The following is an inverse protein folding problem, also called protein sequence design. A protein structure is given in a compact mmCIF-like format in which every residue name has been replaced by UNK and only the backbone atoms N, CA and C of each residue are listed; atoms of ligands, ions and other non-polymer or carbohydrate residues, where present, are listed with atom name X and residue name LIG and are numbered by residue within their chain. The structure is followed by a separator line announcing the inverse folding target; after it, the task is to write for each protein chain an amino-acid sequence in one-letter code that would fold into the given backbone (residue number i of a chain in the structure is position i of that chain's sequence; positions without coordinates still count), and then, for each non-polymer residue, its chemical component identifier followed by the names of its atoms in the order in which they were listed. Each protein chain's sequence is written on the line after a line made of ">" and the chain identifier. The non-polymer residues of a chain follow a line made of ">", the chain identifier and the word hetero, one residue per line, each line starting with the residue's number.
data_IF_506412410787
#
_entry.id   IF_506412410787
#
_cell.length_a   1.000
_cell.length_b   1.000
_cell.length_c   1.000
_cell.angle_alpha   90.00
_cell.angle_beta   90.00
_cell.angle_gamma   90.00
#
_symmetry.space_group_name_H-M   'P 1'
#
loop_
_entity.id
_entity.type
_entity.pdbx_description
1 polymer ?
#
# COMPACT_ATOMS: atom_id res chain seq x y z
N UNK A 1 -0.82 6.82 -6.38
CA UNK A 1 -1.03 7.71 -6.55
C UNK A 1 -0.64 8.52 -6.00
N UNK A 2 -0.58 9.75 -6.64
CA UNK A 2 -0.20 10.98 -6.10
C UNK A 2 -1.11 12.13 -5.44
N UNK A 3 -0.73 12.84 -4.61
CA UNK A 3 -1.66 13.79 -3.77
C UNK A 3 -0.68 15.04 -4.39
N UNK A 4 -1.72 16.35 -4.42
CA UNK A 4 -1.07 17.98 -4.67
C UNK A 4 -0.42 18.51 -3.53
N UNK A 5 -1.43 18.19 -2.46
CA UNK A 5 -1.39 19.07 -1.24
C UNK A 5 0.01 18.89 -0.61
N UNK A 6 0.74 20.03 -0.30
CA UNK A 6 2.22 19.97 0.15
C UNK A 6 2.04 20.08 1.76
N UNK A 7 1.09 19.68 2.01
CA UNK A 7 0.74 20.61 3.71
C UNK A 7 0.88 19.66 5.11
N UNK A 8 1.76 18.64 4.70
CA UNK A 8 2.26 17.75 5.05
C UNK A 8 3.73 17.83 5.94
N UNK A 9 4.11 17.34 7.06
CA UNK A 9 5.45 16.96 8.00
C UNK A 9 6.29 17.05 6.91
N UNK A 10 7.51 17.55 6.48
CA UNK A 10 8.86 16.91 6.03
C UNK A 10 9.04 15.78 5.97
N UNK A 11 9.85 14.80 4.79
CA UNK A 11 9.96 13.69 4.77
C UNK A 11 11.29 13.98 5.67
N UNK A 12 11.45 12.76 6.61
CA UNK A 12 12.55 12.08 7.49
C UNK A 12 13.81 12.30 6.46
N UNK A 13 14.85 13.26 6.82
CA UNK A 13 16.51 12.67 6.33
C UNK A 13 17.21 11.21 6.10
N UNK A 14 16.47 10.90 7.54
CA UNK A 14 16.94 9.55 7.91
C UNK A 14 16.79 8.23 6.90
N UNK A 15 17.46 7.59 6.28
CA UNK A 15 16.87 6.45 5.41
C UNK A 15 15.67 6.09 5.03
N UNK A 16 15.65 5.01 7.06
CA UNK A 16 15.06 4.40 7.53
C UNK A 16 13.82 4.81 7.89
N UNK A 17 13.87 6.12 8.16
CA UNK A 17 12.60 6.99 9.00
C UNK A 17 11.71 7.29 7.09
N UNK A 18 12.51 7.95 6.17
CA UNK A 18 11.75 8.27 5.30
C UNK A 18 11.24 7.16 4.58
N UNK A 19 12.34 5.93 4.54
CA UNK A 19 11.19 4.61 3.67
C UNK A 19 10.34 4.66 4.48
N UNK A 20 10.02 4.24 5.45
CA UNK A 20 8.88 4.23 6.70
C UNK A 20 8.07 5.03 6.21
N UNK A 21 8.13 6.41 6.53
CA UNK A 21 7.07 7.57 5.92
C UNK A 21 6.15 7.70 4.41
N UNK A 22 7.38 7.30 3.67
CA UNK A 22 6.65 7.28 2.32
C UNK A 22 6.04 5.81 2.61
N UNK A 23 6.51 4.78 2.84
CA UNK A 23 5.41 3.79 3.08
C UNK A 23 3.99 4.13 3.83
N UNK A 24 4.13 4.43 4.86
CA UNK A 24 2.29 5.25 5.27
C UNK A 24 1.82 6.37 4.15
N UNK A 25 2.63 7.03 3.82
CA UNK A 25 2.11 8.17 2.70
C UNK A 25 1.45 7.27 1.62
N UNK A 26 1.91 5.71 1.18
CA UNK A 26 1.21 4.99 0.13
C UNK A 26 0.09 4.50 0.81
N UNK A 27 0.18 3.88 2.15
CA UNK A 27 -1.02 3.16 3.51
C UNK A 27 -2.49 4.38 3.21
N UNK A 28 -1.84 5.99 2.95
CA UNK A 28 -2.32 6.63 3.03
C UNK A 28 -3.64 6.78 1.99
N UNK A 29 -2.96 7.15 0.89
CA UNK A 29 -3.37 7.07 -1.16
C UNK A 29 -4.16 5.72 -0.82
N UNK A 30 -3.67 4.49 -0.34
CA UNK A 30 -4.35 2.75 -1.04
C UNK A 30 -5.35 2.56 -0.27
N UNK A 31 -5.84 2.98 1.18
CA UNK A 31 -7.04 3.42 2.11
C UNK A 31 -7.87 4.23 1.04
N UNK A 32 -7.80 5.53 0.78
CA UNK A 32 -8.51 6.02 0.01
C UNK A 32 -8.60 5.47 -1.41
N UNK A 33 -7.95 4.78 -1.93
CA UNK A 33 -8.16 4.26 -3.38
C UNK A 33 -9.32 2.99 -3.04
N UNK A 34 -9.11 2.17 -2.11
CA UNK A 34 -10.25 1.24 -1.99
C UNK A 34 -11.40 1.39 -1.48
N UNK A 35 -11.54 3.22 -0.96
CA UNK A 35 -12.76 3.19 -1.19
C UNK A 35 -13.59 3.64 -2.43
N UNK A 36 -13.11 3.78 -3.40
CA UNK A 36 -12.93 4.37 -4.53
C UNK A 36 -13.26 2.03 -5.72
N UNK A 37 -12.86 1.40 -5.50
CA UNK A 37 -12.66 -0.08 -5.25
C UNK A 37 -14.29 -0.38 -4.96
N UNK A 38 -14.42 -0.34 -3.82
CA UNK A 38 -15.51 -0.51 -3.17
C UNK A 38 -16.82 -0.05 -4.12
N UNK A 39 -16.88 1.23 -4.09
CA UNK A 39 -17.69 1.72 -5.23
C UNK A 39 -18.04 1.25 -6.36
N UNK A 40 -17.10 0.69 -7.14
CA UNK A 40 -17.12 0.15 -7.98
C UNK A 40 -17.38 -1.47 -8.66
N UNK A 41 -16.73 -1.72 -7.61
CA UNK A 41 -16.50 -3.05 -7.93
C UNK A 41 -18.16 -4.08 -7.92
N UNK A 42 -18.17 -5.36 -7.86
CA UNK A 42 -19.48 -5.96 -7.68
C UNK A 42 -19.59 -6.57 -6.51
N UNK A 43 -20.80 -6.63 -5.81
CA UNK A 43 -20.71 -7.14 -4.56
C UNK A 43 -20.55 -8.58 -4.00
N UNK A 44 -19.77 -9.36 -4.83
CA UNK A 44 -18.93 -10.78 -4.63
C UNK A 44 -17.81 -10.65 -4.08
N UNK A 45 -16.93 -9.14 -4.37
CA UNK A 45 -15.71 -9.06 -3.69
C UNK A 45 -15.98 -8.50 -2.72
N UNK A 46 -16.93 -7.91 -1.85
CA UNK A 46 -17.03 -7.09 -1.19
C UNK A 46 -15.79 -7.47 0.40
N UNK A 47 -16.34 -8.60 0.12
CA UNK A 47 -15.25 -9.47 1.59
C UNK A 47 -13.63 -9.33 1.32
N UNK A 48 -13.40 -9.07 0.40
CA UNK A 48 -12.16 -8.62 -0.07
C UNK A 48 -11.65 -7.49 0.01
N UNK A 49 -12.13 -6.61 -0.33
CA UNK A 49 -12.19 -5.08 -0.40
C UNK A 49 -12.59 -4.93 1.37
N UNK A 50 -13.25 -5.41 2.37
CA UNK A 50 -13.21 -4.94 3.42
C UNK A 50 -11.72 -5.78 4.36
N UNK A 51 -11.50 -6.71 3.95
CA UNK A 51 -10.42 -7.14 4.52
C UNK A 51 -9.01 -6.26 4.12
N UNK A 52 -9.01 -6.24 2.82
CA UNK A 52 -7.72 -5.38 2.42
C UNK A 52 -7.99 -3.69 2.95
N UNK A 53 -9.04 -3.45 3.11
CA UNK A 53 -8.85 -2.36 3.80
C UNK A 53 -9.00 -1.97 5.40
N UNK A 54 -9.16 -3.54 6.13
CA UNK A 54 -9.28 -3.59 7.42
C UNK A 54 -7.38 -3.48 7.66
N UNK A 55 -6.45 -5.09 6.76
CA UNK A 55 -5.30 -4.66 6.77
C UNK A 55 -4.58 -3.30 6.49
N UNK A 56 -4.61 -2.45 5.14
CA UNK A 56 -4.61 -1.32 5.21
C UNK A 56 -3.82 -0.35 6.33
N UNK A 57 -5.22 -0.32 7.04
CA UNK A 57 -5.80 0.73 8.03
C UNK A 57 -4.61 0.02 9.12
N UNK A 58 -4.67 -1.26 9.58
CA UNK A 58 -4.23 -1.78 11.24
C UNK A 58 -2.38 -1.38 10.69
N UNK A 59 -1.70 -1.52 9.31
CA UNK A 59 -0.49 -1.49 9.02
C UNK A 59 0.05 -0.10 8.93
N UNK A 60 -0.92 1.01 8.80
CA UNK A 60 -1.09 2.72 8.94
C UNK A 60 -0.61 2.64 10.08
N UNK A 61 -1.32 2.13 10.89
CA UNK A 61 -1.67 3.11 13.13
C UNK A 61 -0.45 2.06 13.06
N UNK A 62 -0.10 0.84 12.97
CA UNK A 62 1.55 0.21 13.33
C UNK A 62 2.61 1.36 12.69
N UNK A 63 2.33 0.98 11.74
CA UNK A 63 3.85 2.24 10.89
C UNK A 63 3.92 3.89 11.68
N UNK A 64 2.87 4.44 11.76
CA UNK A 64 2.71 6.04 12.30
C UNK A 64 3.30 5.54 14.25
N UNK A 65 2.69 4.35 14.89
CA UNK A 65 3.13 3.44 15.94
C UNK A 65 4.49 4.27 16.54
N UNK A 66 5.02 3.37 15.30
CA UNK A 66 6.73 3.24 14.68
C UNK A 66 7.34 4.57 14.90
N UNK A 67 6.62 5.34 14.08
CA UNK A 67 7.40 7.12 13.44
C UNK A 67 7.57 7.59 14.70
N UNK A 68 6.25 7.08 15.50
CA UNK A 68 5.94 8.14 17.13
C UNK A 68 7.04 7.70 18.57
N UNK A 69 7.34 6.33 17.94
CA UNK A 69 8.64 6.19 18.85
C UNK A 69 9.77 6.41 18.63
N UNK A 70 10.13 6.72 17.48
CA UNK A 70 10.93 7.25 17.05
C UNK A 70 11.04 9.11 17.10
N UNK A 71 10.16 10.00 17.57
CA UNK A 71 9.81 11.01 17.69
C UNK A 71 9.78 11.83 16.49
N UNK A 72 9.37 10.69 15.25
CA UNK A 72 9.17 11.69 13.82
C UNK A 72 7.79 12.03 13.78
N UNK A 73 7.81 12.52 13.53
CA UNK A 73 6.20 12.77 12.78
C UNK A 73 6.11 12.41 11.50
N UNK A 74 4.99 11.30 11.59
CA UNK A 74 4.29 10.80 10.52
C UNK A 74 3.63 11.33 9.51
N UNK A 75 2.99 11.25 7.95
CA UNK A 75 2.83 11.76 6.76
C UNK A 75 0.88 11.68 7.05
N UNK A 76 0.75 12.72 7.12
CA UNK A 76 -0.27 13.38 6.86
C UNK A 76 -1.40 12.81 5.81
N UNK A 77 -2.56 11.95 6.05
CA UNK A 77 -3.32 12.06 4.77
C UNK A 77 -4.12 13.49 4.24
N UNK A 78 -3.98 13.05 2.76
CA UNK A 78 -4.33 14.16 1.72
C UNK A 78 -6.12 14.45 1.84
N UNK A 79 -6.60 15.34 1.74
CA UNK A 79 -7.67 15.44 1.25
C UNK A 79 -8.64 14.55 -0.38
N UNK A 80 -7.62 14.42 -0.82
CA UNK A 80 -7.91 13.79 -2.06
C UNK A 80 -6.79 13.09 -3.19
N UNK A 81 -6.60 12.00 -3.69
CA UNK A 81 -5.42 11.84 -4.56
C UNK A 81 -6.15 11.69 -5.82
N UNK A 82 -4.63 11.97 -6.71
CA UNK A 82 -5.15 11.19 -7.85
C UNK A 82 -4.35 9.53 -8.18
N UNK A 83 -5.36 9.28 -9.13
CA UNK A 83 -5.59 8.12 -9.42
C UNK A 83 -4.64 7.78 -10.50
N UNK A 84 -4.36 6.43 -10.72
CA UNK A 84 -2.92 6.36 -11.70
C UNK A 84 -4.00 5.95 -13.07
N UNK A 85 -5.13 5.67 -12.99
CA UNK A 85 -5.74 5.18 -14.07
C UNK A 85 -7.23 6.04 -13.89
N UNK A 86 -8.26 5.57 -14.59
CA UNK A 86 -9.45 6.32 -14.91
C UNK A 86 -10.12 4.63 -14.76
N UNK A 87 -11.58 4.85 -13.71
CA UNK A 87 -11.62 3.81 -13.47
C UNK A 87 -13.86 3.96 -13.47
N UNK A 88 -13.99 3.51 -14.99
CA UNK A 88 -15.37 3.39 -14.82
C UNK A 88 -15.97 1.80 -14.54
N UNK A 89 -15.39 0.86 -14.80
CA UNK A 89 -15.92 -0.33 -15.00
C UNK A 89 -15.34 -1.27 -13.62
N UNK A 90 -16.13 -2.24 -12.87
CA UNK A 90 -15.63 -3.17 -11.84
C UNK A 90 -14.31 -4.10 -12.53
N UNK A 91 -13.91 -4.32 -13.81
CA UNK A 91 -12.35 -4.71 -13.75
C UNK A 91 -11.89 -3.43 -13.87
N UNK A 92 -11.55 -2.02 -14.09
CA UNK A 92 -10.87 -0.90 -13.58
C UNK A 92 -10.94 -0.81 -12.25
N UNK A 93 -11.80 -0.92 -11.59
CA UNK A 93 -11.64 -1.11 -10.24
C UNK A 93 -10.74 -2.24 -9.53
N UNK A 94 -11.04 -3.56 -10.02
CA UNK A 94 -10.11 -4.45 -10.00
C UNK A 94 -8.06 -4.47 -10.01
N UNK A 95 -8.35 -3.27 -11.26
CA UNK A 95 -7.16 -3.55 -12.09
C UNK A 95 -6.58 -2.29 -10.81
N UNK A 96 -7.17 -0.68 -10.76
CA UNK A 96 -7.00 -0.19 -10.10
C UNK A 96 -6.33 -1.01 -8.39
N UNK A 97 -7.08 -2.16 -7.68
CA UNK A 97 -6.48 -2.54 -6.61
C UNK A 97 -5.66 -3.12 -6.95
N UNK A 98 -4.77 -4.24 -8.04
CA UNK A 98 -3.77 -4.70 -8.00
C UNK A 98 -2.72 -3.58 -8.35
N UNK A 99 -2.93 -2.33 -8.82
CA UNK A 99 -2.13 -1.33 -8.98
C UNK A 99 -1.70 -0.75 -7.81
N UNK A 100 -2.65 -0.71 -6.82
CA UNK A 100 -2.18 -0.17 -5.51
C UNK A 100 -1.45 -1.03 -4.44
N UNK A 101 -1.80 -2.28 -4.48
CA UNK A 101 -1.20 -3.56 -3.90
C UNK A 101 0.42 -3.07 -4.52
N UNK A 102 0.38 -3.29 -5.56
CA UNK A 102 2.04 -3.42 -6.12
C UNK A 102 2.80 -2.10 -5.86
N UNK A 103 2.35 -1.03 -5.85
CA UNK A 103 2.93 0.27 -5.26
C UNK A 103 2.58 0.55 -3.95
N UNK A 104 2.28 -0.54 -3.36
CA UNK A 104 2.30 -0.46 -1.53
C UNK A 104 3.28 -1.33 -0.96
N UNK A 105 3.34 -2.76 -2.57
CA UNK A 105 4.47 -4.05 -1.89
C UNK A 105 5.92 -3.22 -2.24
N UNK A 106 6.26 -2.42 -3.51
CA UNK A 106 7.39 -1.57 -3.61
C UNK A 106 7.48 -0.75 -2.45
N UNK A 107 6.76 0.41 -1.76
CA UNK A 107 7.16 0.54 -0.83
C UNK A 107 7.51 -0.05 0.39
N UNK A 108 6.92 -0.52 1.09
CA UNK A 108 7.41 -1.61 2.14
C UNK A 108 8.57 -2.78 1.34
N UNK A 109 9.21 -2.51 0.28
CA UNK A 109 10.32 -3.05 -0.10
C UNK A 109 11.15 -2.35 0.07
N UNK A 110 10.83 -0.81 -0.10
CA UNK A 110 12.21 -0.12 0.37
C UNK A 110 12.16 0.39 2.09
N UNK A 111 11.39 0.00 2.74
CA UNK A 111 11.17 -0.43 3.97
C UNK A 111 12.27 -1.12 4.51
N UNK A 112 12.20 -2.57 3.77
CA UNK A 112 12.92 -3.73 4.44
C UNK A 112 14.44 -3.44 3.84
N UNK A 113 14.75 -3.13 2.93
CA UNK A 113 16.57 -2.62 2.43
C UNK A 113 16.66 -1.22 3.12
N UNK A 114 15.96 -0.21 3.81
CA UNK A 114 16.67 0.86 4.32
C UNK A 114 16.91 0.13 5.88
N UNK A 115 15.60 -0.73 6.34
CA UNK A 115 15.26 -0.87 7.92
C UNK A 115 17.01 -1.23 8.57
N UNK A 116 17.47 -0.76 9.51
CA UNK A 116 18.82 -0.98 10.80
C UNK A 116 17.95 -2.12 11.75
N UNK A 117 16.87 -2.39 11.89
CA UNK A 117 16.50 -3.38 12.92
C UNK A 117 16.36 -4.78 12.29
N UNK A 118 16.41 -6.11 12.64
CA UNK A 118 15.40 -7.11 12.64
C UNK A 118 13.93 -6.97 12.99
N UNK A 119 13.56 -6.26 13.55
CA UNK A 119 12.14 -5.81 13.77
C UNK A 119 11.17 -4.83 12.70
N UNK A 120 12.05 -4.00 12.06
CA UNK A 120 11.58 -3.05 11.43
C UNK A 120 11.89 -3.66 10.14
N UNK A 121 12.69 -4.73 9.42
CA UNK A 121 12.90 -5.54 8.64
C UNK A 121 12.08 -6.59 8.68
N UNK A 122 11.35 -7.40 9.57
CA UNK A 122 10.46 -8.09 9.72
C UNK A 122 8.45 -7.69 9.46
N UNK A 123 8.60 -6.64 9.80
CA UNK A 123 7.65 -5.65 10.02
C UNK A 123 7.28 -5.23 8.39
N UNK A 124 8.33 -4.60 7.56
CA UNK A 124 8.61 -4.70 5.98
C UNK A 124 8.12 -5.23 5.57
N UNK A 125 8.88 -7.04 5.63
CA UNK A 125 8.61 -7.87 4.99
C UNK A 125 7.19 -8.63 4.85
N UNK A 126 6.62 -8.50 6.54
CA UNK A 126 5.45 -9.29 6.68
C UNK A 126 4.58 -8.11 5.61
N UNK A 127 4.29 -6.91 5.84
CA UNK A 127 3.70 -5.75 4.80
C UNK A 127 3.66 -6.35 3.19
N UNK A 128 4.85 -6.21 3.03
CA UNK A 128 5.36 -6.50 1.31
C UNK A 128 4.40 -7.45 1.25
N UNK A 129 4.72 -9.12 1.81
CA UNK A 129 3.51 -10.23 1.59
C UNK A 129 2.44 -10.36 1.47
N UNK A 130 1.76 -9.22 2.13
CA UNK A 130 0.47 -8.79 2.66
C UNK A 130 -0.27 -8.05 1.41
N UNK A 131 0.83 -7.59 0.71
CA UNK A 131 0.53 -6.72 -0.23
C UNK A 131 0.10 -7.47 -1.75
N UNK A 132 1.59 -8.37 -1.80
CA UNK A 132 1.83 -9.44 -2.63
C UNK A 132 0.31 -10.00 -3.36
N UNK A 133 -0.36 -10.77 -1.72
CA UNK A 133 -1.07 -11.95 -1.68
C UNK A 133 -2.29 -11.22 -2.36
N UNK A 134 -2.78 -10.18 -1.42
CA UNK A 134 -4.15 -9.24 -1.78
C UNK A 134 -3.89 -8.81 -3.46
N UNK A 135 -2.47 -7.92 -4.17
CA UNK A 135 -2.53 -8.09 -5.61
C UNK A 135 -3.34 -9.56 -6.32
N UNK A 136 -2.63 -10.88 -6.00
CA UNK A 136 -2.77 -11.71 -6.71
C UNK A 136 -4.43 -12.02 -6.33
N UNK A 137 -4.77 -12.05 -5.21
CA UNK A 137 -6.21 -12.04 -5.22
C UNK A 137 -7.10 -11.65 -5.97
N UNK A 138 -6.79 -10.25 -6.82
CA UNK A 138 -7.37 -9.41 -7.30
C UNK A 138 -7.05 -9.00 -9.03
N UNK A 139 -5.60 -10.14 -9.01
CA UNK A 139 -5.63 -10.88 -10.23
C UNK A 139 -6.14 -11.74 -10.75
N UNK A 140 -6.66 -12.79 -9.28
CA UNK A 140 -7.61 -14.14 -9.70
C UNK A 140 -8.86 -13.19 -10.11
N UNK A 141 -9.37 -12.44 -9.34
CA UNK A 141 -10.87 -11.77 -9.99
C UNK A 141 -10.79 -11.08 -11.40
N UNK A 142 -9.66 -10.60 -11.89
CA UNK A 142 -9.31 -10.09 -13.12
C UNK A 142 -9.33 -11.54 -14.40
N UNK A 143 -9.33 -13.05 -13.60
CA UNK A 143 -8.86 -13.70 -14.91
C UNK A 143 -7.85 -13.78 -15.56
N UNK A 144 -6.53 -13.22 -14.84
CA UNK A 144 -4.77 -13.04 -15.05
C UNK A 144 -4.65 -14.00 -14.90
N UNK A 145 -3.28 -14.11 -16.14
CA UNK A 145 -2.39 -15.11 -16.02
C UNK A 145 -0.81 -14.51 -16.64
N UNK A 146 -0.04 -14.69 -15.64
CA UNK A 146 -0.22 -15.32 -14.52
C UNK A 146 -0.54 -14.70 -13.53
N UNK A 147 -1.00 -15.04 -11.99
CA UNK A 147 -1.92 -14.10 -10.93
C UNK A 147 -0.81 -13.56 -10.12
N UNK A 148 0.51 -13.79 -10.31
CA UNK A 148 1.68 -13.40 -9.44
C UNK A 148 2.68 -12.92 -10.05
N UNK A 149 3.08 -11.92 -10.23
CA UNK A 149 4.55 -11.82 -10.43
C UNK A 149 5.69 -12.26 -9.15
N UNK A 150 7.04 -12.81 -9.89
CA UNK A 150 8.12 -13.24 -9.26
C UNK A 150 8.39 -11.99 -8.05
N UNK A 151 8.59 -13.05 -6.67
CA UNK A 151 9.21 -12.37 -5.95
C UNK A 151 10.36 -11.62 -6.03
N UNK A 152 11.10 -10.46 -5.51
CA UNK A 152 12.53 -9.60 -5.57
C UNK A 152 13.25 -10.58 -5.21
N UNK A 153 14.21 -11.36 -6.16
CA UNK A 153 15.08 -12.15 -6.05
C UNK A 153 14.53 -13.36 -6.91
N UNK A 154 13.67 -13.79 -7.03
CA UNK A 154 13.46 -14.83 -7.71
C UNK A 154 14.09 -14.95 -8.93
N UNK A 155 14.41 -14.59 -10.02
CA UNK A 155 15.30 -14.85 -11.05
C UNK A 155 16.86 -14.37 -11.91
N UNK A 156 17.41 -14.92 -10.59
CA UNK A 156 19.17 -15.52 -11.21
C UNK A 156 18.75 -17.01 -11.18
#
# INVERSE_FOLDING_TARGET
>A
MTSVEPTGPTRPSNPADGALFDAIATEHATIYGYGLVSARCTPDVNDLVSKAMAEHRERREKGLAMLSGRSVEGPLPAAGYQLPMKVDTPDDAAKLAVRMEEDAAVAWRAVVEQATTEQDRAFGVAALTQCAVTAARWSRVLGSTPVTVAFPGGNE
#
